data_IF_423132376161
#
_entry.id   IF_423132376161
#
_cell.length_a   1.000
_cell.length_b   1.000
_cell.length_c   1.000
_cell.angle_alpha   90.00
_cell.angle_beta   90.00
_cell.angle_gamma   90.00
#
_symmetry.space_group_name_H-M   'P 1'
#
loop_
_entity.id
_entity.type
_entity.pdbx_description
1 polymer ?
#
# COMPACT_ATOMS: atom_id res chain seq x y z
N UNK A 1 -7.51 -11.03 -19.23
CA UNK A 1 -8.82 -11.84 -19.39
C UNK A 1 -8.40 -13.07 -20.08
N UNK A 2 -8.19 -12.81 -21.90
CA UNK A 2 -8.13 -13.47 -22.67
C UNK A 2 -6.84 -14.76 -22.29
N UNK A 3 -6.10 -14.25 -21.05
CA UNK A 3 -4.48 -15.39 -21.17
C UNK A 3 -5.09 -16.05 -19.80
N UNK A 4 -5.77 -15.38 -18.98
CA UNK A 4 -6.26 -16.23 -17.97
C UNK A 4 -7.65 -17.46 -18.32
N UNK A 5 -8.39 -16.96 -19.02
CA UNK A 5 -9.05 -18.01 -19.88
C UNK A 5 -8.41 -19.03 -20.24
N UNK A 6 -7.21 -18.70 -21.12
CA UNK A 6 -6.68 -19.57 -21.73
C UNK A 6 -5.81 -20.58 -20.72
N UNK A 7 -5.80 -20.54 -19.64
CA UNK A 7 -5.60 -21.49 -18.58
C UNK A 7 -6.71 -21.59 -18.07
N UNK A 8 -8.10 -21.54 -18.19
CA UNK A 8 -9.23 -22.04 -17.56
C UNK A 8 -9.86 -21.72 -16.34
N UNK A 9 -9.29 -20.45 -16.22
CA UNK A 9 -9.69 -19.53 -15.05
C UNK A 9 -11.03 -19.04 -15.63
N UNK A 10 -11.85 -19.03 -14.87
CA UNK A 10 -13.10 -18.58 -14.36
C UNK A 10 -13.11 -17.15 -14.01
N UNK A 11 -12.64 -15.78 -14.30
CA UNK A 11 -12.94 -14.57 -14.00
C UNK A 11 -13.65 -13.82 -13.93
N UNK A 12 -14.21 -12.73 -12.72
CA UNK A 12 -14.96 -11.96 -12.50
C UNK A 12 -14.47 -10.73 -12.19
N UNK A 13 -14.11 -10.13 -13.70
CA UNK A 13 -13.62 -8.74 -13.51
C UNK A 13 -13.89 -7.38 -13.01
N UNK A 14 -13.63 -6.01 -12.12
CA UNK A 14 -14.30 -5.15 -11.87
C UNK A 14 -13.17 -3.78 -11.53
N UNK A 15 -13.71 -3.02 -12.96
CA UNK A 15 -12.69 -1.84 -12.89
C UNK A 15 -13.05 -1.03 -11.73
N UNK A 16 -11.96 -0.49 -10.70
CA UNK A 16 -12.26 1.03 -10.00
C UNK A 16 -12.02 1.80 -10.34
N UNK A 17 -13.16 2.74 -10.18
CA UNK A 17 -13.39 3.86 -10.59
C UNK A 17 -13.06 4.95 -9.76
N UNK A 18 -12.72 5.18 -8.27
CA UNK A 18 -12.62 5.84 -6.97
C UNK A 18 -11.70 5.41 -6.15
N UNK A 19 -11.13 6.03 -5.12
CA UNK A 19 -10.56 5.68 -4.46
C UNK A 19 -11.36 5.24 -3.11
N UNK A 20 -11.06 3.60 -2.88
CA UNK A 20 -11.83 2.93 -1.98
C UNK A 20 -12.78 2.06 -2.34
N UNK A 21 -12.96 2.15 -3.93
CA UNK A 21 -13.64 1.41 -4.29
C UNK A 21 -13.30 -0.08 -4.24
N UNK A 22 -12.12 -0.72 -4.42
CA UNK A 22 -11.31 -1.40 -4.60
C UNK A 22 -11.68 -2.30 -3.18
N UNK A 23 -11.93 -1.71 -2.00
CA UNK A 23 -12.15 -1.71 -0.52
C UNK A 23 -13.66 -2.75 -0.54
N UNK A 24 -14.28 -1.47 -1.13
CA UNK A 24 -15.84 -2.44 -1.36
C UNK A 24 -15.96 -3.00 -1.52
N UNK A 25 -15.73 -3.45 -3.25
CA UNK A 25 -15.67 -4.76 -3.91
C UNK A 25 -15.23 -5.86 -3.27
N UNK A 26 -14.09 -5.72 -2.90
CA UNK A 26 -13.29 -7.09 -2.21
C UNK A 26 -14.14 -7.09 -1.09
N UNK A 27 -14.99 -6.37 0.26
CA UNK A 27 -15.34 -6.72 1.27
C UNK A 27 -16.52 -6.97 0.81
N UNK A 28 -17.58 -6.96 -0.09
CA UNK A 28 -18.88 -7.56 -1.12
C UNK A 28 -18.39 -8.95 -1.21
N UNK A 29 -17.33 -9.11 -2.18
CA UNK A 29 -17.18 -10.27 -2.46
C UNK A 29 -16.45 -11.58 -1.68
N UNK A 30 -16.23 -11.81 -0.73
CA UNK A 30 -15.22 -11.50 0.73
C UNK A 30 -16.26 -12.10 1.36
N UNK A 31 -17.53 -12.03 1.93
CA UNK A 31 -18.78 -12.39 2.12
C UNK A 31 -19.84 -12.52 1.16
N UNK A 32 -19.13 -12.52 0.53
CA UNK A 32 -20.65 -13.72 -0.95
C UNK A 32 -19.84 -14.98 -0.88
N UNK A 33 -18.27 -15.30 -0.29
CA UNK A 33 -17.74 -16.53 -0.27
C UNK A 33 -16.15 -16.54 -1.67
N UNK A 34 -16.36 -15.54 -2.10
CA UNK A 34 -15.19 -15.36 -2.92
C UNK A 34 -13.60 -15.38 -1.67
N UNK A 35 -12.43 -15.89 -2.22
CA UNK A 35 -11.46 -16.86 -1.48
C UNK A 35 -10.11 -16.16 -2.55
N UNK A 36 -10.55 -16.48 -3.28
CA UNK A 36 -9.07 -15.72 -4.31
C UNK A 36 -9.23 -14.08 -5.20
N UNK A 37 -8.70 -13.34 -5.18
CA UNK A 37 -8.96 -11.79 -5.22
C UNK A 37 -6.91 -11.66 -6.13
N UNK A 38 -7.55 -11.31 -7.68
CA UNK A 38 -6.13 -10.89 -8.38
C UNK A 38 -6.05 -9.70 -8.40
N UNK A 39 -5.45 -9.09 -7.80
CA UNK A 39 -5.02 -7.75 -7.86
C UNK A 39 -4.21 -7.19 -9.06
N UNK A 40 -4.98 -6.53 -10.11
CA UNK A 40 -3.77 -6.04 -10.95
C UNK A 40 -3.63 -4.56 -10.49
N UNK A 41 -2.75 -4.08 -10.60
CA UNK A 41 -2.47 -2.32 -10.03
C UNK A 41 -1.10 -2.00 -9.21
N UNK A 42 -1.16 -1.22 -8.77
CA UNK A 42 0.42 -0.94 -7.46
C UNK A 42 -0.43 -1.33 -6.14
N UNK A 43 0.61 -0.89 -5.01
CA UNK A 43 0.78 -0.93 -4.22
C UNK A 43 -0.72 -0.36 -3.11
N UNK A 44 -0.84 0.54 -3.81
CA UNK A 44 -2.09 1.49 -3.37
C UNK A 44 -3.38 0.44 -3.81
N UNK A 45 -3.94 -0.24 -4.61
CA UNK A 45 -4.58 -0.82 -5.38
C UNK A 45 -4.85 -1.93 -4.24
N UNK A 46 -3.36 -3.05 -3.96
CA UNK A 46 -3.53 -3.87 -3.00
C UNK A 46 -3.51 -3.37 -1.85
N UNK A 47 -3.10 -2.59 -1.03
CA UNK A 47 -3.64 -2.11 0.18
C UNK A 47 -5.13 -2.16 0.26
N UNK A 48 -6.54 -1.51 -0.36
CA UNK A 48 -7.66 -1.27 -0.75
C UNK A 48 -7.95 -2.62 -0.50
N UNK A 49 -7.84 -3.10 -1.27
CA UNK A 49 -8.52 -5.07 -1.21
C UNK A 49 -7.94 -5.72 0.13
N UNK A 50 -6.97 -5.57 0.52
CA UNK A 50 -6.53 -5.81 2.24
C UNK A 50 -7.60 -5.25 2.96
N UNK A 51 -7.69 -4.01 2.93
CA UNK A 51 -8.85 -3.50 4.25
C UNK A 51 -9.92 -3.92 4.39
N UNK A 52 -10.27 -4.80 2.53
CA UNK A 52 -11.62 -5.24 1.82
C UNK A 52 -11.82 -6.04 2.48
N UNK A 53 -10.85 -7.29 2.78
CA UNK A 53 -11.20 -8.28 2.86
C UNK A 53 -10.74 -8.40 4.57
N UNK A 54 -10.09 -7.32 5.80
CA UNK A 54 -10.13 -7.62 6.95
C UNK A 54 -11.12 -7.50 7.81
N UNK A 55 -11.47 -7.83 8.38
CA UNK A 55 -12.94 -7.24 9.67
C UNK A 55 -11.87 -7.92 11.37
N UNK A 56 -12.18 -6.94 12.09
CA UNK A 56 -11.80 -7.25 13.26
C UNK A 56 -10.57 -7.90 13.96
N UNK A 57 -9.47 -7.33 13.26
CA UNK A 57 -7.89 -7.89 13.03
C UNK A 57 -8.21 -9.52 11.87
N UNK A 58 -8.94 -9.35 11.72
CA UNK A 58 -8.53 -11.54 10.97
C UNK A 58 -9.05 -10.90 9.55
N UNK A 59 -9.30 -11.86 8.39
CA UNK A 59 -9.86 -11.98 7.52
C UNK A 59 -10.96 -12.80 7.53
N UNK A 60 -11.80 -11.68 6.76
CA UNK A 60 -13.56 -12.16 6.69
C UNK A 60 -13.59 -13.76 6.44
N UNK A 61 -12.37 -14.81 5.70
CA UNK A 61 -12.70 -15.92 5.58
C UNK A 61 -10.79 -16.55 5.90
N UNK A 62 -10.73 -17.39 6.56
CA UNK A 62 -9.22 -17.87 6.95
C UNK A 62 -8.13 -17.82 5.51
N UNK A 63 -8.79 -18.90 4.33
CA UNK A 63 -8.30 -19.20 3.19
C UNK A 63 -8.26 -18.14 1.74
N UNK A 64 -8.39 -16.46 2.22
CA UNK A 64 -8.63 -15.72 1.44
C UNK A 64 -7.07 -15.28 1.17
N UNK A 65 -6.85 -15.73 0.05
CA UNK A 65 -5.37 -15.06 -1.00
C UNK A 65 -5.74 -14.09 -1.89
N UNK A 66 -4.63 -12.80 -1.52
CA UNK A 66 -4.29 -12.23 -2.24
C UNK A 66 -3.10 -12.25 -3.24
N UNK A 67 -3.35 -11.93 -4.48
CA UNK A 67 -2.87 -12.45 -5.82
C UNK A 67 -2.41 -11.08 -5.88
N UNK A 68 -1.39 -10.84 -5.86
CA UNK A 68 -0.49 -9.11 -6.84
C UNK A 68 0.04 -9.25 -7.78
N UNK A 69 -0.70 -9.02 -9.29
CA UNK A 69 -0.48 -9.02 -10.69
C UNK A 69 -0.40 -7.33 -10.82
N UNK A 70 1.44 -7.26 -10.53
CA UNK A 70 2.19 -6.19 -10.27
C UNK A 70 2.11 -5.09 -11.44
N UNK A 71 0.95 -4.29 -11.80
CA UNK A 71 1.11 -3.01 -13.06
C UNK A 71 1.19 -1.40 -12.14
N UNK A 72 1.56 -1.40 -11.17
CA UNK A 72 2.15 0.13 -11.01
C UNK A 72 3.42 0.75 -10.53
N UNK A 73 3.78 1.78 -10.75
CA UNK A 73 5.07 2.21 -10.74
C UNK A 73 6.17 1.83 -9.46
N UNK A 74 5.84 1.98 -8.70
CA UNK A 74 6.11 1.01 -7.37
C UNK A 74 6.42 -0.29 -7.14
N UNK A 75 5.01 -0.98 -6.83
CA UNK A 75 5.31 -2.25 -6.53
C UNK A 75 6.38 -2.86 -5.57
N UNK A 76 6.62 -2.05 -4.20
CA UNK A 76 7.15 -2.42 -3.78
C UNK A 76 7.19 -3.61 -2.54
N UNK A 77 6.04 -3.80 -2.51
CA UNK A 77 5.47 -5.25 -2.13
C UNK A 77 5.95 -6.41 -2.17
N UNK A 78 5.75 -6.32 -3.50
CA UNK A 78 5.99 -7.44 -4.49
C UNK A 78 7.54 -7.62 -4.23
N UNK A 79 8.25 -6.50 -3.63
CA UNK A 79 10.03 -7.08 -3.75
C UNK A 79 10.13 -7.43 -1.86
N UNK A 80 9.12 -7.76 -1.54
CA UNK A 80 9.38 -8.81 -0.04
C UNK A 80 8.86 -9.93 -0.23
N UNK A 81 8.64 -10.27 -1.41
CA UNK A 81 8.77 -11.52 -1.40
C UNK A 81 9.81 -12.06 -2.10
N UNK A 82 10.35 -13.59 -1.94
CA UNK A 82 11.20 -14.31 -2.41
C UNK A 82 10.92 -14.54 -3.99
N UNK A 83 9.39 -14.97 -4.67
CA UNK A 83 9.48 -15.49 -5.73
C UNK A 83 8.77 -14.29 -6.54
N UNK A 84 8.86 -14.30 -8.14
CA UNK A 84 8.09 -13.16 -8.41
C UNK A 84 7.75 -14.57 -9.63
N UNK A 85 5.79 -14.59 -9.72
CA UNK A 85 5.50 -15.10 -10.52
C UNK A 85 5.08 -14.25 -11.93
N UNK A 86 6.08 -14.12 -13.13
CA UNK A 86 5.62 -13.38 -14.20
C UNK A 86 3.55 -12.75 -14.72
N UNK A 87 3.42 -12.27 -14.64
CA UNK A 87 2.14 -12.15 -15.13
C UNK A 87 1.52 -12.71 -16.23
N UNK A 88 2.45 -13.15 -17.25
CA UNK A 88 2.64 -14.52 -18.30
C UNK A 88 1.97 -16.07 -17.34
N UNK A 89 2.68 -16.33 -16.69
CA UNK A 89 2.37 -17.62 -16.13
C UNK A 89 1.16 -17.92 -15.55
N UNK A 90 0.69 -19.18 -15.49
CA UNK A 90 -0.45 -19.55 -14.96
C UNK A 90 -0.28 -19.17 -13.20
N UNK A 91 -1.38 -18.35 -12.84
CA UNK A 91 -1.40 -17.80 -11.87
C UNK A 91 -1.36 -18.93 -10.55
N UNK A 92 -1.84 -20.05 -10.36
CA UNK A 92 -2.37 -21.23 -9.90
C UNK A 92 -0.83 -22.09 -9.78
N UNK A 93 0.20 -21.67 -10.28
CA UNK A 93 1.52 -22.54 -9.83
C UNK A 93 2.50 -21.05 -9.19
N UNK A 94 1.37 -20.08 -8.58
CA UNK A 94 2.65 -19.42 -7.40
C UNK A 94 2.63 -19.64 -6.39
N UNK A 95 4.00 -19.25 -5.72
CA UNK A 95 4.09 -19.60 -4.37
C UNK A 95 3.24 -19.18 -3.40
N UNK A 96 2.42 -19.54 -2.18
CA UNK A 96 1.62 -18.34 -1.44
C UNK A 96 2.08 -18.23 -0.12
N UNK A 97 2.06 -17.11 0.13
CA UNK A 97 3.32 -16.59 1.97
C UNK A 97 1.89 -16.16 2.52
N UNK A 98 2.52 -16.86 3.53
CA UNK A 98 1.64 -16.15 4.97
C UNK A 98 2.25 -14.55 5.23
N UNK A 99 2.08 -13.53 5.09
CA UNK A 99 2.46 -12.09 5.74
C UNK A 99 1.87 -11.60 6.86
N UNK A 100 2.61 -11.26 7.41
CA UNK A 100 2.42 -10.59 8.59
C UNK A 100 1.70 -9.14 8.02
N UNK A 101 0.18 -8.65 8.96
CA UNK A 101 0.02 -6.71 8.57
C UNK A 101 0.35 -6.41 9.94
N UNK A 102 0.20 -4.91 9.40
CA UNK A 102 0.24 -4.31 10.37
C UNK A 102 -1.09 -3.28 10.32
N UNK A 103 -1.24 -3.11 11.42
CA UNK A 103 -2.31 -1.99 12.22
C UNK A 103 -1.99 -1.00 12.30
N UNK A 104 -3.39 -0.05 12.22
CA UNK A 104 -2.87 1.44 12.54
C UNK A 104 -4.09 1.61 13.09
N UNK A 105 -4.32 1.68 14.58
CA UNK A 105 -5.74 2.99 14.97
C UNK A 105 -4.79 4.08 15.18
N UNK A 106 -6.20 5.39 14.61
CA UNK A 106 -5.85 6.70 14.79
C UNK A 106 -7.21 7.38 14.74
N UNK A 107 -7.44 8.27 15.79
CA UNK A 107 -8.42 9.50 15.60
C UNK A 107 -8.50 10.07 14.17
N UNK A 108 -9.73 10.04 13.44
CA UNK A 108 -9.88 11.18 12.43
C UNK A 108 -11.18 11.38 12.65
N UNK A 109 -10.43 13.04 12.67
CA UNK A 109 -12.07 13.81 12.59
C UNK A 109 -13.08 13.47 14.05
N UNK A 110 -12.38 13.04 15.12
CA UNK A 110 -13.33 12.78 15.95
C UNK A 110 -13.40 11.31 16.10
N UNK A 111 -13.29 10.53 15.24
CA UNK A 111 -13.81 9.11 14.80
C UNK A 111 -12.69 8.05 14.70
N UNK A 112 -12.51 7.19 15.61
CA UNK A 112 -11.63 6.09 15.35
C UNK A 112 -11.60 5.50 13.81
N UNK A 113 -10.74 5.43 13.72
CA UNK A 113 -10.38 4.49 12.19
C UNK A 113 -8.92 3.46 12.80
N UNK A 114 -9.59 2.37 12.11
CA UNK A 114 -8.52 1.08 12.16
C UNK A 114 -7.89 0.87 10.35
N UNK A 115 -6.72 0.84 10.31
CA UNK A 115 -6.44 0.57 8.84
C UNK A 115 -5.40 -0.62 8.84
N UNK A 116 -5.39 -1.29 8.14
CA UNK A 116 -4.33 -2.12 7.95
C UNK A 116 -3.08 -2.05 6.74
N UNK A 117 -1.91 -2.65 6.83
CA UNK A 117 -1.06 -2.28 5.71
C UNK A 117 -0.30 -3.33 5.38
N UNK A 118 0.80 -3.78 4.28
CA UNK A 118 1.63 -4.68 4.20
C UNK A 118 2.71 -4.05 4.04
N UNK A 119 2.96 -2.65 3.27
CA UNK A 119 4.23 -1.81 3.00
C UNK A 119 4.40 -1.17 4.45
N UNK A 120 3.95 0.53 4.20
CA UNK A 120 4.26 1.14 5.62
C UNK A 120 3.42 2.34 6.26
N UNK A 121 3.58 2.71 6.48
CA UNK A 121 2.55 4.14 7.59
C UNK A 121 3.13 5.17 7.87
N UNK A 122 3.51 6.02 7.46
CA UNK A 122 3.64 7.59 8.08
C UNK A 122 3.10 8.75 8.60
N UNK A 123 3.41 8.70 9.74
CA UNK A 123 2.80 10.53 10.07
C UNK A 123 4.35 11.64 10.01
N UNK A 124 3.80 13.01 9.15
CA UNK A 124 4.35 13.61 9.27
C UNK A 124 3.87 14.71 7.46
N UNK A 125 5.01 15.01 6.90
CA UNK A 125 5.21 14.54 5.33
C UNK A 125 3.62 13.80 4.67
N UNK A 126 2.94 13.63 5.04
CA UNK A 126 1.59 12.98 4.75
C UNK A 126 0.71 13.52 5.37
N UNK A 127 0.19 14.93 5.33
CA UNK A 127 -1.18 15.49 6.37
C UNK A 127 -1.65 16.77 5.87
N UNK A 128 -1.08 17.37 4.63
CA UNK A 128 -1.89 18.92 4.37
C UNK A 128 -2.00 19.21 2.64
N UNK A 129 -2.78 18.89 2.48
CA UNK A 129 -3.02 18.74 0.58
C UNK A 129 -4.28 19.05 0.36
N UNK A 130 -4.85 20.45 0.56
CA UNK A 130 -5.84 20.80 1.13
C UNK A 130 -5.10 22.44 0.60
N UNK A 131 -4.87 22.99 -0.34
CA UNK A 131 -5.18 24.49 -0.91
C UNK A 131 -3.93 24.70 -1.70
N UNK A 132 -2.87 23.95 -1.79
CA UNK A 132 -1.94 24.54 -3.61
C UNK A 132 -1.62 24.04 -4.70
N UNK A 133 -2.90 23.71 -5.14
CA UNK A 133 -3.33 23.42 -6.82
C UNK A 133 -3.90 24.18 -7.17
N UNK A 134 -3.95 25.38 -6.62
CA UNK A 134 -4.49 26.58 -7.49
C UNK A 134 -3.69 27.57 -8.20
N UNK A 135 -2.59 27.34 -7.84
CA UNK A 135 -1.13 28.45 -8.22
C UNK A 135 -0.78 27.65 -9.42
N UNK A 136 -1.00 27.67 -10.94
CA UNK A 136 -0.59 27.82 -12.34
C UNK A 136 0.77 28.81 -12.39
N UNK A 137 1.67 28.25 -12.48
CA UNK A 137 2.69 28.56 -13.13
C UNK A 137 4.13 28.14 -13.96
N UNK A 138 3.81 28.03 -14.80
CA UNK A 138 4.81 27.59 -16.00
C UNK A 138 6.09 28.06 -16.00
N UNK A 139 6.43 26.86 -15.54
CA UNK A 139 7.61 26.44 -16.14
C UNK A 139 8.58 24.80 -16.01
N UNK A 140 7.91 24.05 -16.92
CA UNK A 140 7.94 22.43 -17.37
C UNK A 140 7.33 22.18 -18.27
N UNK A 141 7.47 22.76 -19.45
CA UNK A 141 7.37 22.58 -20.37
C UNK A 141 9.14 22.19 -21.60
N UNK A 142 10.38 21.77 -20.49
CA UNK A 142 11.16 21.13 -20.62
C UNK A 142 11.59 20.14 -20.36
N UNK A 143 11.05 19.34 -18.81
CA UNK A 143 11.25 18.17 -18.58
C UNK A 143 10.28 16.97 -19.08
N UNK A 144 9.51 17.52 -20.12
CA UNK A 144 8.45 16.39 -20.52
C UNK A 144 8.74 14.92 -21.34
N UNK A 145 10.11 14.78 -21.52
CA UNK A 145 11.04 14.09 -21.79
C UNK A 145 12.01 13.01 -21.06
N UNK A 146 11.36 12.91 -19.48
CA UNK A 146 12.41 11.79 -19.01
C UNK A 146 11.53 10.92 -17.90
N UNK A 147 11.07 9.91 -17.88
CA UNK A 147 9.84 9.37 -16.58
C UNK A 147 9.08 10.19 -15.74
N UNK A 148 7.62 9.83 -16.45
CA UNK A 148 6.59 10.33 -15.24
C UNK A 148 6.80 9.59 -14.37
N UNK A 149 7.10 8.64 -13.94
CA UNK A 149 7.08 8.26 -12.90
C UNK A 149 8.45 8.44 -11.74
N UNK A 150 9.57 9.28 -12.30
CA UNK A 150 10.47 9.90 -11.77
C UNK A 150 9.53 11.59 -11.02
N UNK A 151 8.98 11.92 -12.01
CA UNK A 151 8.16 13.60 -11.64
C UNK A 151 6.91 13.13 -10.68
N UNK A 152 6.82 11.58 -10.61
CA UNK A 152 5.26 11.90 -9.71
C UNK A 152 6.15 10.96 -8.76
N UNK A 153 6.93 10.59 -8.50
CA UNK A 153 8.01 10.38 -7.06
C UNK A 153 8.58 11.51 -6.48
N UNK A 154 9.15 12.27 -7.49
CA UNK A 154 9.76 13.58 -7.06
C UNK A 154 8.41 14.50 -6.45
N UNK A 155 7.34 14.42 -7.27
CA UNK A 155 6.35 15.10 -6.67
C UNK A 155 5.58 14.62 -5.11
N UNK A 156 5.85 13.48 -4.87
CA UNK A 156 5.29 13.20 -3.84
C UNK A 156 6.38 13.57 -2.54
N UNK A 157 7.71 12.75 -3.28
CA UNK A 157 8.63 13.86 -2.51
C UNK A 157 9.27 14.72 -2.20
N UNK A 158 8.61 16.07 -3.18
CA UNK A 158 8.80 17.24 -2.66
C UNK A 158 7.47 17.56 -1.89
N UNK A 159 6.23 16.97 -1.69
CA UNK A 159 5.17 17.40 -0.38
C UNK A 159 6.17 16.91 1.22
N UNK A 160 7.11 15.86 0.80
CA UNK A 160 8.01 15.13 1.79
C UNK A 160 8.29 16.25 2.73
N UNK A 161 9.11 17.58 1.94
CA UNK A 161 9.89 18.37 2.71
C UNK A 161 9.16 19.80 2.67
N UNK A 162 8.02 19.78 2.58
CA UNK A 162 7.03 21.00 2.86
C UNK A 162 6.33 20.96 4.01
N UNK A 163 5.95 19.63 4.65
CA UNK A 163 5.75 19.87 5.85
C UNK A 163 6.40 20.00 7.63
N UNK A 164 5.43 21.07 8.43
CA UNK A 164 6.33 21.43 9.42
C UNK A 164 6.41 20.61 10.44
N UNK A 165 7.53 20.93 12.00
CA UNK A 165 7.17 19.82 12.75
C UNK A 165 6.39 19.18 13.50
N UNK A 166 6.20 18.44 13.72
CA UNK A 166 5.29 18.05 14.46
C UNK A 166 5.97 17.38 15.81
N UNK A 167 5.19 17.97 17.25
CA UNK A 167 5.52 17.38 18.59
C UNK A 167 4.67 15.87 18.79
N UNK A 168 5.69 15.40 19.26
CA UNK A 168 4.76 13.78 19.88
C UNK A 168 5.77 13.61 20.94
N UNK A 169 5.18 12.95 21.74
CA UNK A 169 5.36 11.55 22.99
C UNK A 169 5.26 10.32 22.13
N UNK A 170 5.91 9.14 22.21
CA UNK A 170 6.36 8.15 21.72
C UNK A 170 6.28 7.34 22.90
N UNK A 171 6.15 6.21 22.42
CA UNK A 171 5.94 5.26 23.52
C UNK A 171 6.27 3.74 22.20
N UNK A 172 7.41 3.11 22.46
CA UNK A 172 7.81 2.15 21.82
C UNK A 172 8.04 0.83 23.07
N UNK A 173 7.41 -0.40 22.76
CA UNK A 173 7.47 -1.51 22.96
C UNK A 173 7.52 -1.33 25.18
N UNK A 174 6.50 -0.35 24.87
CA UNK A 174 6.39 0.12 26.68
C UNK A 174 6.93 0.90 27.57
N UNK A 175 7.99 1.10 26.56
CA UNK A 175 8.87 2.26 26.73
C UNK A 175 8.46 3.52 26.05
N UNK A 176 8.45 4.53 27.46
CA UNK A 176 7.99 6.18 26.91
C UNK A 176 9.33 7.40 26.78
N UNK A 177 9.16 7.41 25.84
CA UNK A 177 10.38 8.55 25.43
C UNK A 177 9.77 10.19 25.73
N UNK A 178 11.13 10.93 26.30
CA UNK A 178 10.69 12.57 26.17
C UNK A 178 9.76 13.16 24.94
N UNK A 179 9.13 13.90 24.87
CA UNK A 179 8.22 14.83 23.77
C UNK A 179 9.72 15.14 22.55
N UNK A 180 9.22 14.67 21.49
CA UNK A 180 10.20 14.94 20.62
C UNK A 180 9.71 15.66 19.09
N UNK A 181 10.12 16.88 19.30
CA UNK A 181 9.88 17.46 17.18
C UNK A 181 10.65 16.82 16.21
N UNK A 182 9.54 15.76 15.82
CA UNK A 182 10.27 15.40 14.25
C UNK A 182 9.36 16.00 12.85
N UNK A 183 10.18 15.66 12.24
CA UNK A 183 9.71 15.71 10.63
C UNK A 183 8.53 14.76 9.91
N UNK A 184 9.01 13.76 10.55
CA UNK A 184 8.08 12.14 9.73
C UNK A 184 8.67 10.85 10.65
N UNK A 185 7.51 10.58 10.92
CA UNK A 185 7.89 9.12 11.73
C UNK A 185 7.14 7.91 10.99
N UNK A 186 7.87 6.92 10.29
CA UNK A 186 7.38 5.64 9.35
C UNK A 186 7.68 4.51 10.55
N UNK A 187 6.51 3.63 10.21
CA UNK A 187 6.65 2.08 10.39
C UNK A 187 6.41 1.16 9.04
N UNK A 188 7.00 0.38 9.17
CA UNK A 188 7.30 -0.27 8.18
C UNK A 188 7.76 -1.52 8.29
N UNK A 189 6.52 -2.67 7.43
CA UNK A 189 7.09 -4.44 7.58
C UNK A 189 7.26 -4.40 6.04
N UNK A 190 7.37 -3.40 5.09
CA UNK A 190 8.34 -3.32 3.87
C UNK A 190 9.53 -2.85 3.95
N UNK A 191 10.53 -2.88 3.68
CA UNK A 191 11.84 -1.76 4.09
C UNK A 191 12.08 -1.33 2.21
N UNK A 192 11.38 -1.40 1.37
CA UNK A 192 11.10 -0.94 0.05
C UNK A 192 9.74 -0.03 0.18
N UNK A 193 10.55 1.38 -0.85
CA UNK A 193 9.58 2.47 -1.38
C UNK A 193 10.03 3.25 -2.10
N UNK A 194 8.66 3.98 -2.68
CA UNK A 194 9.03 4.72 -3.51
C UNK A 194 9.87 4.23 -4.81
N UNK A 195 9.75 3.24 -5.14
CA UNK A 195 9.81 2.00 -6.90
C UNK A 195 11.12 1.86 -6.26
N UNK A 196 11.91 1.26 -5.07
CA UNK A 196 13.33 0.65 -5.15
C UNK A 196 14.14 1.37 -4.26
N UNK A 197 13.88 2.66 -3.60
CA UNK A 197 14.88 2.82 -2.32
C UNK A 197 14.76 2.23 -1.32
N UNK A 198 15.21 1.97 -0.22
CA UNK A 198 14.88 1.28 0.64
C UNK A 198 15.28 1.97 1.95
N UNK A 199 14.76 1.66 3.69
CA UNK A 199 15.50 2.25 4.82
C UNK A 199 16.67 1.79 5.00
N UNK A 200 17.70 0.91 4.32
CA UNK A 200 18.52 -0.15 4.80
C UNK A 200 18.54 -1.03 6.16
N UNK A 201 17.47 -1.27 6.38
CA UNK A 201 16.89 -2.23 7.50
C UNK A 201 16.55 -3.44 6.81
N UNK A 202 17.39 -4.60 7.32
CA UNK A 202 15.97 -5.80 6.39
C UNK A 202 15.08 -5.85 7.37
N UNK A 203 14.30 -6.32 6.34
CA UNK A 203 12.79 -6.91 6.59
C UNK A 203 12.20 -8.19 5.83
N UNK A 204 11.45 -8.67 6.95
CA UNK A 204 11.04 -10.25 5.80
C UNK A 204 9.53 -9.85 6.27
N UNK A 205 8.78 -11.03 5.51
CA UNK A 205 7.22 -10.93 5.27
C UNK A 205 6.41 -11.33 6.49
N UNK A 206 7.37 -12.44 7.30
CA UNK A 206 6.56 -13.35 8.44
C UNK A 206 7.26 -13.44 9.67
N UNK A 207 8.40 -12.46 10.05
CA UNK A 207 9.14 -12.37 11.15
C UNK A 207 8.43 -11.71 12.46
N UNK A 208 7.00 -11.59 12.52
CA UNK A 208 6.28 -10.84 13.20
C UNK A 208 7.06 -9.59 14.29
N UNK A 209 7.81 -8.74 13.24
CA UNK A 209 8.12 -7.70 13.39
C UNK A 209 7.89 -6.72 12.32
N UNK A 210 7.94 -4.78 12.98
CA UNK A 210 7.59 -4.20 12.49
C UNK A 210 8.71 -2.49 12.14
#
# INVERSE_FOLDING_TARGET
MERAESFGLQVDARETTFSGHATEIARTEAKNGRRQFYVFGGDGTLNEVLNGVMENDRLISPDIELIYLTAGSSCDIAKLFPERTPITDDPRNAVSYLADVGKIECVKDGKEIVRYFLANSSIGVISRSIEVFNVKTTFQSFLKRLNIDVAALYAGLKNVFQFGNMTCCLTFDGQEFPERTIKNMTVFKCSYFGGGMNYGIPSTYDDGYL
#
